data_IF_630419637790
#
_entry.id   IF_630419637790
#
_cell.length_a   1.000
_cell.length_b   1.000
_cell.length_c   1.000
_cell.angle_alpha   90.00
_cell.angle_beta   90.00
_cell.angle_gamma   90.00
#
_symmetry.space_group_name_H-M   'P 1'
#
loop_
_entity.id
_entity.type
_entity.pdbx_description
1 polymer ?
#
# COMPACT_ATOMS: atom_id res chain seq x y z
N UNK A 1 -29.80 10.62 -4.90
CA UNK A 1 -28.30 10.85 -4.01
C UNK A 1 -28.78 9.36 -3.73
N UNK A 2 -30.01 8.52 -3.08
CA UNK A 2 -29.98 7.40 -2.63
C UNK A 2 -29.91 6.29 -3.83
N UNK A 3 -30.07 6.56 -4.83
CA UNK A 3 -30.58 5.37 -6.32
C UNK A 3 -28.80 5.71 -6.77
N UNK A 4 -28.22 6.38 -6.42
CA UNK A 4 -26.46 6.40 -7.24
C UNK A 4 -25.98 5.42 -6.43
N UNK A 5 -26.26 5.53 -4.75
CA UNK A 5 -25.84 4.82 -3.31
C UNK A 5 -26.26 3.26 -3.69
N UNK A 6 -27.40 3.29 -4.33
CA UNK A 6 -27.95 1.85 -4.19
C UNK A 6 -27.29 0.91 -5.72
N UNK A 7 -27.05 1.72 -6.72
CA UNK A 7 -26.65 1.30 -7.87
C UNK A 7 -25.41 0.88 -7.84
N UNK A 8 -23.94 1.57 -7.15
CA UNK A 8 -22.89 0.96 -6.85
C UNK A 8 -23.60 -0.47 -5.43
N UNK A 9 -23.82 -0.23 -4.43
CA UNK A 9 -24.06 -1.16 -4.10
C UNK A 9 -24.67 -2.40 -4.70
N UNK A 10 -25.61 -2.57 -5.48
CA UNK A 10 -25.58 -3.59 -6.41
C UNK A 10 -24.64 -3.98 -7.55
N UNK A 11 -23.93 -3.03 -7.93
CA UNK A 11 -22.70 -3.28 -8.63
C UNK A 11 -21.43 -4.39 -7.90
N UNK A 12 -21.44 -3.84 -6.56
CA UNK A 12 -20.25 -4.80 -5.39
C UNK A 12 -21.05 -5.59 -5.26
N UNK A 13 -21.99 -6.38 -4.87
CA UNK A 13 -22.84 -7.27 -4.83
C UNK A 13 -22.79 -8.40 -5.76
N UNK A 14 -23.02 -8.09 -6.84
CA UNK A 14 -22.94 -8.74 -8.64
C UNK A 14 -21.40 -9.10 -8.73
N UNK A 15 -20.40 -8.33 -8.44
CA UNK A 15 -19.18 -8.62 -8.79
C UNK A 15 -18.54 -9.57 -8.40
N UNK A 16 -19.27 -9.68 -6.12
CA UNK A 16 -18.32 -10.35 -5.34
C UNK A 16 -17.26 -10.56 -5.04
N UNK A 17 -16.61 -10.78 -4.19
CA UNK A 17 -15.71 -9.85 -3.53
C UNK A 17 -14.06 -10.44 -3.69
N UNK A 18 -14.05 -11.34 -4.78
CA UNK A 18 -12.41 -12.02 -4.82
C UNK A 18 -12.20 -10.45 -5.92
N UNK A 19 -12.87 -10.76 -7.19
CA UNK A 19 -12.41 -9.68 -8.32
C UNK A 19 -12.08 -8.29 -7.56
N UNK A 20 -13.24 -7.55 -6.41
CA UNK A 20 -12.60 -6.67 -6.50
C UNK A 20 -11.42 -6.24 -5.42
N UNK A 21 -10.81 -7.48 -4.89
CA UNK A 21 -9.78 -7.70 -3.73
C UNK A 21 -8.76 -7.54 -5.27
N UNK A 22 -8.49 -8.74 -6.46
CA UNK A 22 -7.73 -8.25 -7.76
C UNK A 22 -7.97 -7.15 -7.89
N UNK A 23 -8.89 -6.31 -8.13
CA UNK A 23 -8.99 -4.77 -8.51
C UNK A 23 -7.92 -3.72 -8.15
N UNK A 24 -7.97 -4.03 -6.34
CA UNK A 24 -7.07 -3.32 -5.26
C UNK A 24 -5.95 -3.81 -5.72
N UNK A 25 -5.34 -4.71 -5.49
CA UNK A 25 -3.99 -5.73 -5.93
C UNK A 25 -3.31 -4.80 -6.54
N UNK A 26 -3.91 -4.67 -8.30
CA UNK A 26 -3.71 -4.14 -9.39
C UNK A 26 -3.53 -2.08 -9.31
N UNK A 27 -4.53 -1.87 -8.09
CA UNK A 27 -4.14 -0.26 -7.76
C UNK A 27 -3.51 -0.04 -7.00
N UNK A 28 -3.36 -0.85 -6.40
CA UNK A 28 -2.27 -0.47 -5.14
C UNK A 28 -0.94 -0.79 -6.02
N UNK A 29 -0.68 -1.81 -6.55
CA UNK A 29 0.64 -1.74 -7.33
C UNK A 29 1.13 -0.91 -8.88
N UNK A 30 -0.16 -0.53 -9.25
CA UNK A 30 0.01 0.76 -10.34
C UNK A 30 0.19 2.06 -9.20
N UNK A 31 0.13 1.97 -8.22
CA UNK A 31 0.37 3.21 -7.36
C UNK A 31 1.44 3.73 -6.36
N UNK A 32 1.74 2.23 -6.09
CA UNK A 32 3.43 1.43 -5.38
C UNK A 32 4.24 2.27 -6.92
N UNK A 33 4.64 1.93 -7.76
CA UNK A 33 4.63 1.81 -9.08
C UNK A 33 5.03 3.47 -9.74
N UNK A 34 3.84 3.95 -9.36
CA UNK A 34 3.68 5.48 -9.86
C UNK A 34 4.53 6.49 -9.07
N UNK A 35 4.63 6.30 -7.62
CA UNK A 35 5.04 7.01 -6.78
C UNK A 35 6.60 6.53 -6.60
N UNK A 36 6.88 5.45 -6.56
CA UNK A 36 8.53 5.05 -6.79
C UNK A 36 8.98 5.24 -8.05
N UNK A 37 8.16 5.54 -9.05
CA UNK A 37 8.74 6.18 -10.63
C UNK A 37 9.65 7.74 -9.67
N UNK A 38 8.46 8.17 -8.95
CA UNK A 38 9.62 9.60 -8.05
C UNK A 38 10.45 9.56 -7.63
N UNK A 39 11.51 8.39 -6.98
CA UNK A 39 12.10 8.39 -6.13
C UNK A 39 13.59 7.63 -7.35
N UNK A 40 13.59 6.98 -8.48
CA UNK A 40 14.48 6.94 -9.41
C UNK A 40 14.56 5.36 -9.05
N UNK A 41 13.99 4.47 -8.44
CA UNK A 41 14.50 2.71 -7.99
C UNK A 41 14.19 2.11 -8.96
N UNK A 42 14.79 0.94 -9.71
CA UNK A 42 14.39 0.12 -10.00
C UNK A 42 13.01 -0.99 -10.52
N UNK A 43 12.59 -0.81 -11.41
CA UNK A 43 11.35 -0.92 -11.84
C UNK A 43 11.47 -2.40 -11.15
N UNK A 44 11.55 -3.30 -11.92
CA UNK A 44 11.28 -4.63 -11.43
C UNK A 44 11.58 -4.98 -9.88
N UNK A 45 12.53 -4.34 -9.56
CA UNK A 45 12.20 -4.70 -7.52
C UNK A 45 11.64 -3.66 -6.85
N UNK A 46 11.19 -2.69 -7.37
CA UNK A 46 9.59 -2.59 -7.29
C UNK A 46 8.18 -3.24 -6.97
N UNK A 47 8.39 -4.15 -7.73
CA UNK A 47 7.07 -5.10 -8.10
C UNK A 47 7.52 -6.13 -7.79
N UNK A 48 8.20 -7.07 -7.14
CA UNK A 48 9.11 -7.97 -6.32
C UNK A 48 8.85 -7.49 -5.19
N UNK A 49 8.94 -6.34 -4.31
CA UNK A 49 9.03 -5.84 -3.16
C UNK A 49 7.43 -5.91 -2.88
N UNK A 50 6.72 -5.60 -3.97
CA UNK A 50 5.28 -4.82 -3.47
C UNK A 50 4.72 -6.31 -3.39
N UNK A 51 4.79 -7.14 -4.53
CA UNK A 51 4.57 -8.55 -4.59
C UNK A 51 4.68 -9.43 -3.14
N UNK A 52 5.65 -9.66 -2.65
CA UNK A 52 6.31 -10.40 -1.90
C UNK A 52 5.53 -9.59 -0.55
N UNK A 53 5.38 -8.52 -0.45
CA UNK A 53 4.94 -7.89 1.31
C UNK A 53 3.00 -8.05 0.78
N UNK A 54 2.18 -8.24 0.21
CA UNK A 54 1.49 -7.88 -0.83
C UNK A 54 1.00 -9.63 -0.09
N UNK A 55 1.57 -10.33 -0.59
CA UNK A 55 1.39 -11.75 -0.32
C UNK A 55 1.36 -12.11 1.61
N UNK A 56 2.46 -12.06 1.87
CA UNK A 56 2.99 -11.91 3.12
C UNK A 56 1.49 -10.82 4.05
N UNK A 57 1.33 -9.57 4.13
CA UNK A 57 -0.04 -9.01 4.10
C UNK A 57 -1.20 -10.04 4.04
N UNK A 58 -1.70 -10.85 2.59
CA UNK A 58 -2.93 -11.21 3.20
C UNK A 58 -3.00 -12.55 4.17
N UNK A 59 -1.48 -13.27 4.28
CA UNK A 59 -1.48 -14.17 5.13
C UNK A 59 -2.33 -13.96 6.57
N UNK A 60 -1.51 -12.69 7.02
CA UNK A 60 -1.52 -11.76 7.86
C UNK A 60 -2.69 -11.29 8.34
N UNK A 61 -3.40 -10.97 7.14
CA UNK A 61 -4.75 -10.40 7.17
C UNK A 61 -5.82 -11.75 7.67
N UNK A 62 -5.41 -13.24 7.17
CA UNK A 62 -6.21 -13.99 7.41
C UNK A 62 -5.80 -14.53 8.82
N UNK A 63 -4.92 -14.24 8.94
CA UNK A 63 -4.55 -15.29 10.33
C UNK A 63 -4.88 -14.43 11.60
N UNK A 64 -4.56 -12.73 11.39
CA UNK A 64 -5.52 -11.85 12.35
C UNK A 64 -6.97 -12.28 12.64
N UNK A 65 -7.68 -12.07 11.23
CA UNK A 65 -9.46 -12.98 11.20
C UNK A 65 -9.43 -13.73 12.08
N UNK A 66 -8.71 -15.10 11.23
CA UNK A 66 -8.94 -16.28 12.56
C UNK A 66 -8.68 -16.29 13.78
N UNK A 67 -7.69 -15.62 14.41
CA UNK A 67 -7.53 -15.02 16.07
C UNK A 67 -8.35 -14.40 16.78
N UNK A 68 -9.02 -13.31 15.76
CA UNK A 68 -10.31 -12.59 15.96
C UNK A 68 -10.99 -13.39 16.16
N UNK A 69 -12.08 -14.18 15.54
CA UNK A 69 -13.35 -15.19 15.23
C UNK A 69 -12.75 -16.45 15.68
N UNK A 70 -12.37 -17.08 16.85
CA UNK A 70 -11.92 -17.94 17.34
C UNK A 70 -12.85 -19.55 17.37
N UNK A 71 -13.93 -18.83 17.46
CA UNK A 71 -15.39 -19.69 17.62
C UNK A 71 -15.73 -20.24 16.45
N UNK A 72 -15.39 -19.54 15.37
CA UNK A 72 -16.10 -19.95 13.57
C UNK A 72 -14.57 -21.33 13.30
N UNK A 73 -13.82 -21.35 14.09
CA UNK A 73 -12.97 -22.11 13.93
C UNK A 73 -12.59 -23.57 14.75
N UNK A 74 -13.27 -23.24 16.24
CA UNK A 74 -13.57 -24.71 17.14
C UNK A 74 -14.71 -25.38 16.35
N UNK A 75 -14.22 -26.92 17.09
CA UNK A 75 -15.29 -27.55 16.87
C UNK A 75 -15.20 -28.84 15.49
N UNK A 76 -14.69 -27.92 14.60
CA UNK A 76 -14.57 -28.62 13.33
C UNK A 76 -13.36 -30.09 13.33
N UNK A 77 -14.08 -31.18 12.47
CA UNK A 77 -13.55 -32.12 12.07
C UNK A 77 -12.30 -31.78 11.22
N UNK A 78 -11.27 -32.79 11.64
CA UNK A 78 -9.71 -32.51 10.83
C UNK A 78 -9.86 -33.31 9.60
N UNK A 79 -9.42 -33.33 8.17
CA UNK A 79 -9.90 -33.92 6.96
C UNK A 79 -8.55 -32.97 6.19
N UNK A 80 -8.06 -34.20 5.39
CA UNK A 80 -7.27 -33.70 4.07
C UNK A 80 -8.12 -33.31 3.12
N UNK A 81 -8.57 -33.91 2.69
CA UNK A 81 -10.12 -33.78 2.26
C UNK A 81 -10.82 -32.63 2.08
N UNK A 82 -10.68 -31.56 1.26
CA UNK A 82 -11.35 -29.98 0.58
C UNK A 82 -12.80 -29.89 0.95
N UNK A 83 -13.17 -31.03 1.11
CA UNK A 83 -14.69 -31.19 1.11
C UNK A 83 -15.85 -32.63 1.95
N UNK A 84 -17.05 -32.15 2.11
CA UNK A 84 -17.54 -32.80 3.11
C UNK A 84 -18.98 -32.72 2.37
N UNK A 85 -19.38 -34.49 1.93
CA UNK A 85 -20.85 -34.86 1.70
C UNK A 85 -21.93 -35.04 2.18
N UNK A 86 -22.90 -34.33 2.59
CA UNK A 86 -23.73 -34.96 2.98
C UNK A 86 -25.12 -35.18 2.01
N UNK A 87 -26.35 -35.45 2.67
CA UNK A 87 -27.66 -35.79 2.00
C UNK A 87 -28.13 -34.87 1.10
N UNK A 88 -27.86 -33.31 1.24
CA UNK A 88 -28.26 -32.20 0.85
C UNK A 88 -27.05 -31.45 -0.31
N UNK A 89 -26.06 -31.96 0.17
CA UNK A 89 -24.67 -31.33 -0.91
C UNK A 89 -23.55 -31.72 -0.55
N UNK A 90 -22.52 -30.75 -1.51
CA UNK A 90 -21.17 -31.19 -1.30
C UNK A 90 -20.75 -29.65 -1.02
N UNK A 91 -20.16 -29.64 0.07
CA UNK A 91 -19.53 -28.52 0.59
C UNK A 91 -18.21 -28.82 0.78
N UNK A 92 -17.45 -27.27 0.39
CA UNK A 92 -15.87 -27.45 -0.13
C UNK A 92 -15.59 -26.04 1.33
N UNK A 93 -14.21 -26.83 2.13
CA UNK A 93 -13.41 -26.15 2.35
C UNK A 93 -14.01 -25.66 4.10
N UNK A 94 -14.38 -26.38 3.96
CA UNK A 94 -15.51 -26.41 5.59
C UNK A 94 -14.22 -27.50 6.35
N UNK A 95 -13.77 -28.34 5.99
CA UNK A 95 -13.04 -28.92 6.81
C UNK A 95 -11.80 -28.86 7.35
N UNK A 96 -11.10 -28.78 8.82
CA UNK A 96 -9.99 -28.42 8.96
C UNK A 96 -8.53 -28.90 8.31
N UNK A 97 -7.46 -28.73 7.45
CA UNK A 97 -7.45 -27.07 8.05
C UNK A 97 -7.19 -26.28 6.71
N UNK A 98 -8.43 -26.72 5.68
CA UNK A 98 -8.75 -26.15 4.42
C UNK A 98 -9.45 -24.91 5.18
N UNK A 99 -10.51 -24.55 5.86
CA UNK A 99 -11.15 -23.80 6.23
C UNK A 99 -10.27 -22.25 6.71
N UNK A 100 -9.02 -22.98 7.35
CA UNK A 100 -7.90 -22.00 7.82
C UNK A 100 -7.66 -20.80 6.10
N UNK A 101 -7.59 -21.83 5.02
CA UNK A 101 -7.22 -21.39 3.56
C UNK A 101 -8.30 -20.85 2.49
N UNK A 102 -9.64 -20.67 3.14
CA UNK A 102 -10.87 -20.11 2.75
C UNK A 102 -10.34 -18.41 2.51
N UNK A 103 -9.51 -18.03 1.41
CA UNK A 103 -9.96 -16.79 1.08
C UNK A 103 -10.90 -16.26 0.33
N UNK A 104 -12.24 -17.29 -0.66
CA UNK A 104 -12.72 -16.61 -0.64
C UNK A 104 -14.08 -15.88 0.45
N UNK A 105 -14.36 -16.30 1.57
CA UNK A 105 -15.28 -15.93 2.68
C UNK A 105 -15.20 -14.29 2.67
N UNK A 106 -13.87 -13.21 2.41
CA UNK A 106 -13.77 -12.55 2.99
C UNK A 106 -13.53 -12.31 4.28
N UNK A 107 -13.03 -12.98 4.69
CA UNK A 107 -12.73 -13.01 6.06
C UNK A 107 -11.19 -12.72 6.34
N UNK A 108 -10.94 -11.09 6.22
CA UNK A 108 -9.86 -10.62 6.46
C UNK A 108 -10.18 -9.36 7.00
N UNK A 109 -9.06 -9.28 8.30
CA UNK A 109 -8.71 -7.80 8.92
C UNK A 109 -8.05 -7.14 7.94
N UNK A 110 -8.54 -5.78 7.44
CA UNK A 110 -8.44 -5.04 6.84
C UNK A 110 -7.60 -4.25 7.19
N UNK A 111 -7.60 -3.77 8.60
CA UNK A 111 -6.52 -2.63 9.30
C UNK A 111 -5.32 -3.29 9.48
N UNK A 112 -5.56 -4.85 9.93
CA UNK A 112 -4.54 -5.99 10.63
C UNK A 112 -3.41 -6.11 9.02
N UNK A 113 -4.26 -6.47 7.71
CA UNK A 113 -2.89 -6.21 6.80
C UNK A 113 -2.73 -4.80 6.20
N UNK A 114 -3.21 -3.54 6.46
CA UNK A 114 -2.45 -2.21 5.93
C UNK A 114 -1.24 -2.23 7.37
N UNK A 115 -1.60 -2.58 8.41
CA UNK A 115 -0.44 -2.32 9.35
C UNK A 115 0.64 -3.72 8.77
N UNK A 116 0.26 -4.57 9.27
CA UNK A 116 1.61 -5.56 8.10
C UNK A 116 2.09 -5.14 6.76
N UNK A 117 1.53 -4.59 5.81
CA UNK A 117 1.81 -4.47 4.71
C UNK A 117 2.89 -2.72 4.97
N UNK A 118 2.40 -2.08 5.56
CA UNK A 118 3.58 -1.00 5.99
C UNK A 118 4.51 -1.48 6.57
N UNK A 119 4.40 -2.34 7.72
CA UNK A 119 5.79 -2.52 8.46
C UNK A 119 6.49 -3.35 7.63
N UNK A 120 5.93 -4.68 6.74
CA UNK A 120 6.98 -5.43 6.17
C UNK A 120 7.39 -4.48 5.07
N UNK A 121 6.58 -4.03 4.37
CA UNK A 121 7.24 -2.92 3.14
C UNK A 121 8.61 -2.17 3.25
N UNK A 122 8.26 -2.09 4.75
CA UNK A 122 9.27 -0.59 5.33
C UNK A 122 10.41 -1.69 5.29
N UNK A 123 10.66 -3.13 6.44
CA UNK A 123 11.87 -3.92 6.70
C UNK A 123 12.20 -4.11 5.32
N UNK A 124 11.30 -4.78 4.16
CA UNK A 124 12.14 -5.36 3.36
C UNK A 124 13.03 -3.99 2.41
N UNK A 125 12.61 -3.00 1.98
CA UNK A 125 13.12 -2.07 2.04
C UNK A 125 14.12 -1.15 2.32
N UNK A 126 13.84 -1.36 3.76
CA UNK A 126 15.09 -1.09 4.82
C UNK A 126 16.12 -2.17 4.78
N UNK A 127 15.88 -3.14 4.76
CA UNK A 127 17.11 -4.50 5.05
C UNK A 127 17.81 -5.36 3.79
N UNK A 128 16.56 -5.54 2.92
CA UNK A 128 16.85 -5.96 1.91
C UNK A 128 16.98 -5.55 0.88
N UNK A 129 16.67 -4.65 0.79
CA UNK A 129 17.29 -3.41 -0.41
C UNK A 129 17.65 -2.41 -0.43
N UNK A 130 18.38 -1.75 0.82
CA UNK A 130 18.90 -0.90 1.32
C UNK A 130 18.64 0.24 1.12
N UNK A 131 17.27 0.76 0.75
CA UNK A 131 16.58 1.50 -0.22
C UNK A 131 16.44 2.95 1.31
N UNK A 132 16.70 3.82 1.03
CA UNK A 132 16.80 4.96 1.99
C UNK A 132 14.84 5.58 2.58
N UNK A 133 14.89 5.93 4.12
CA UNK A 133 13.51 5.63 4.51
C UNK A 133 12.74 6.87 4.09
N UNK A 134 13.08 8.10 3.29
CA UNK A 134 12.62 9.18 2.80
C UNK A 134 12.43 9.24 2.12
N UNK A 135 13.16 8.20 0.58
CA UNK A 135 12.48 7.83 -0.24
C UNK A 135 11.37 6.76 -0.70
N UNK A 136 11.09 5.90 0.41
CA UNK A 136 10.07 4.84 0.59
C UNK A 136 8.84 5.36 1.17
N UNK A 137 8.83 6.56 1.98
CA UNK A 137 8.16 6.89 3.51
C UNK A 137 6.83 6.97 2.61
N UNK A 138 6.69 7.85 1.82
CA UNK A 138 5.93 8.54 0.86
C UNK A 138 5.09 7.05 0.31
N UNK A 139 5.65 6.36 -0.84
CA UNK A 139 5.31 5.50 -1.78
C UNK A 139 4.42 4.25 -0.80
N UNK A 140 4.92 4.06 0.42
CA UNK A 140 4.66 3.05 0.83
C UNK A 140 3.28 3.09 1.62
N UNK A 141 2.98 4.32 1.64
CA UNK A 141 2.04 4.92 3.14
C UNK A 141 1.02 5.66 2.12
N UNK A 142 1.33 6.09 0.94
CA UNK A 142 -0.12 6.12 0.36
C UNK A 142 -0.57 5.19 -0.51
N UNK A 143 0.23 4.39 -1.10
CA UNK A 143 -0.17 3.00 -1.11
C UNK A 143 -0.92 1.80 -0.67
N UNK A 144 -0.56 1.97 0.82
CA UNK A 144 -1.20 1.46 1.65
C UNK A 144 -2.47 2.02 2.23
N UNK A 145 -2.47 2.99 2.30
CA UNK A 145 -3.78 4.19 2.62
C UNK A 145 -4.95 4.15 1.97
N UNK A 146 -4.68 4.38 0.55
CA UNK A 146 -5.51 3.64 -0.70
C UNK A 146 -5.74 2.56 -0.61
N UNK A 147 -5.16 1.82 -0.50
CA UNK A 147 -5.67 -0.14 -0.08
C UNK A 147 -6.91 -0.52 1.24
N UNK A 148 -6.21 0.39 2.36
CA UNK A 148 -7.35 0.49 3.25
C UNK A 148 -8.23 1.16 2.76
N UNK A 149 -8.17 2.29 2.43
CA UNK A 149 -9.23 3.60 2.40
C UNK A 149 -10.38 2.75 1.32
N UNK A 150 -10.23 2.11 0.03
CA UNK A 150 -10.80 1.31 -0.52
C UNK A 150 -11.80 0.26 -0.04
N UNK A 151 -10.23 -0.64 0.64
CA UNK A 151 -10.83 -1.92 1.06
C UNK A 151 -12.16 -1.66 2.47
N UNK A 152 -12.05 -0.44 3.21
CA UNK A 152 -12.81 -0.08 4.32
C UNK A 152 -14.20 0.71 3.64
N UNK A 153 -14.11 1.09 2.30
CA UNK A 153 -15.34 1.78 1.18
C UNK A 153 -16.14 0.51 1.25
N UNK A 154 -15.33 -0.39 0.03
CA UNK A 154 -16.36 -1.51 -0.56
C UNK A 154 -16.86 -2.41 1.15
N UNK A 155 -16.12 -2.82 2.22
CA UNK A 155 -16.52 -3.99 2.97
C UNK A 155 -17.81 -2.66 3.79
N UNK A 156 -17.49 -1.38 3.68
CA UNK A 156 -18.89 -0.85 4.53
C UNK A 156 -19.90 -0.41 3.54
N UNK A 157 -19.61 -1.05 2.28
CA UNK A 157 -21.15 -1.16 0.95
C UNK A 157 -21.66 -2.72 1.32
N UNK A 158 -20.57 -3.23 1.39
CA UNK A 158 -21.01 -4.71 1.70
C UNK A 158 -22.02 -5.57 3.08
N UNK A 159 -21.59 -4.46 3.96
CA UNK A 159 -21.75 -5.05 5.62
C UNK A 159 -22.97 -3.85 6.01
N UNK A 160 -23.54 -2.80 4.67
CA UNK A 160 -24.48 -1.80 5.03
C UNK A 160 -23.73 -0.61 6.32
N UNK A 161 -22.50 -1.01 6.62
CA UNK A 161 -22.27 0.10 7.97
C UNK A 161 -21.43 1.39 7.23
N UNK A 162 -22.50 2.18 7.60
CA UNK A 162 -22.02 3.77 7.39
C UNK A 162 -21.15 4.39 7.91
N UNK A 163 -20.83 3.84 8.89
CA UNK A 163 -19.28 4.43 9.62
C UNK A 163 -18.12 4.01 9.01
N UNK A 164 -18.00 2.94 8.94
CA UNK A 164 -16.69 1.72 8.54
C UNK A 164 -16.80 2.77 6.50
N UNK A 165 -17.75 2.78 6.34
CA UNK A 165 -17.43 3.54 4.72
C UNK A 165 -17.19 5.21 4.98
N UNK A 166 -18.01 5.56 5.50
CA UNK A 166 -17.29 6.84 6.10
C UNK A 166 -15.94 7.49 6.40
N UNK A 167 -15.20 6.24 7.19
CA UNK A 167 -13.73 6.32 6.75
C UNK A 167 -12.94 6.20 5.84
N UNK A 168 -13.52 5.00 5.31
CA UNK A 168 -12.74 4.96 4.07
C UNK A 168 -12.88 5.69 3.11
N UNK A 169 -14.13 6.48 2.89
CA UNK A 169 -13.91 7.93 2.37
C UNK A 169 -12.65 9.33 2.68
N UNK A 170 -13.21 8.92 3.94
CA UNK A 170 -11.77 9.91 4.68
C UNK A 170 -10.42 10.05 4.50
N UNK A 171 -9.86 8.46 4.67
CA UNK A 171 -8.97 7.96 3.90
C UNK A 171 -8.60 8.18 2.59
N UNK A 172 -9.68 8.11 1.36
CA UNK A 172 -9.36 8.32 0.14
C UNK A 172 -9.63 9.71 -0.38
N UNK A 173 -9.91 10.79 0.73
CA UNK A 173 -10.31 12.03 0.83
C UNK A 173 -8.82 12.78 0.50
N UNK A 174 -8.35 12.15 1.63
CA UNK A 174 -7.14 12.83 2.26
C UNK A 174 -5.64 12.62 0.88
N UNK A 175 -5.84 11.45 0.27
CA UNK A 175 -5.52 10.92 -0.72
C UNK A 175 -5.95 11.60 -1.37
N UNK A 176 -6.80 12.03 -2.46
CA UNK A 176 -7.16 13.18 -2.89
C UNK A 176 -6.73 14.93 -3.16
N UNK A 177 -6.45 15.08 -1.79
CA UNK A 177 -6.63 16.24 -1.29
C UNK A 177 -4.54 16.35 -1.80
N UNK A 178 -3.52 14.96 -1.29
CA UNK A 178 -2.42 15.20 -2.00
C UNK A 178 -2.35 15.15 -3.36
N UNK A 179 -2.74 14.28 -4.12
CA UNK A 179 -3.06 14.04 -5.71
C UNK A 179 -2.95 15.57 -5.97
N UNK A 180 -3.86 16.69 -5.45
CA UNK A 180 -4.00 17.84 -5.89
C UNK A 180 -2.70 18.22 -5.38
N UNK A 181 -2.67 18.44 -4.39
CA UNK A 181 -1.07 19.53 -4.18
C UNK A 181 0.29 19.02 -4.86
N UNK A 182 0.35 17.45 -4.68
CA UNK A 182 1.13 17.27 -5.52
C UNK A 182 1.40 17.76 -7.81
N UNK A 183 -0.03 17.55 -7.96
CA UNK A 183 -0.59 18.22 -9.21
C UNK A 183 -0.25 19.65 -9.53
N UNK A 184 -0.47 20.41 -8.33
CA UNK A 184 0.21 21.92 -8.38
C UNK A 184 1.51 22.15 -8.08
N UNK A 185 2.30 21.29 -7.05
CA UNK A 185 3.69 21.30 -6.83
C UNK A 185 4.62 20.82 -8.11
N UNK A 186 4.16 19.99 -8.88
CA UNK A 186 4.88 19.52 -10.45
C UNK A 186 4.69 20.47 -11.40
N UNK A 187 3.37 21.26 -11.22
CA UNK A 187 3.51 22.52 -12.34
C UNK A 187 4.31 24.01 -11.86
N UNK A 188 3.91 24.31 -10.32
CA UNK A 188 4.68 25.22 -9.82
C UNK A 188 5.97 25.35 -9.96
N UNK A 189 6.72 23.94 -9.80
CA UNK A 189 8.39 23.51 -10.05
C UNK A 189 9.06 22.85 -11.35
N UNK A 190 8.21 22.95 -12.29
CA UNK A 190 8.63 22.62 -13.65
C UNK A 190 10.18 22.80 -14.32
N UNK A 191 10.80 23.98 -13.78
CA UNK A 191 11.98 24.34 -13.76
C UNK A 191 13.03 24.62 -13.21
N UNK A 192 12.83 23.86 -11.87
CA UNK A 192 13.29 24.19 -10.57
C UNK A 192 13.57 22.25 -9.98
N UNK A 193 14.08 22.01 -10.40
CA UNK A 193 14.60 20.18 -10.23
C UNK A 193 14.68 19.92 -8.96
N UNK A 194 15.63 20.85 -8.20
CA UNK A 194 16.20 20.70 -7.10
C UNK A 194 15.27 20.74 -5.88
N UNK A 195 14.65 22.27 -6.25
CA UNK A 195 13.77 22.59 -5.39
C UNK A 195 11.75 21.38 -5.05
N UNK A 196 12.08 20.62 -6.56
CA UNK A 196 11.01 20.39 -6.87
C UNK A 196 10.99 18.88 -5.87
N UNK A 197 12.26 18.50 -5.84
CA UNK A 197 12.93 17.11 -4.74
C UNK A 197 12.72 17.30 -3.33
N UNK A 198 13.17 18.88 -2.84
CA UNK A 198 12.88 18.44 -1.64
C UNK A 198 11.20 18.91 -1.23
N UNK A 199 10.68 19.64 -2.22
CA UNK A 199 9.35 20.23 -1.71
C UNK A 199 7.74 18.38 -1.71
N UNK A 200 8.72 17.35 -2.74
CA UNK A 200 7.96 16.05 -2.59
C UNK A 200 8.29 15.22 -1.37
N UNK A 201 9.09 15.23 -0.98
CA UNK A 201 9.65 14.43 0.36
C UNK A 201 8.80 15.10 1.47
N UNK A 202 8.89 16.50 1.37
CA UNK A 202 8.23 17.39 2.22
C UNK A 202 6.75 16.91 2.44
N UNK A 203 6.14 16.74 1.26
CA UNK A 203 4.51 16.61 1.29
C UNK A 203 4.29 15.07 1.18
N UNK A 204 5.53 14.27 1.04
CA UNK A 204 5.11 12.73 1.03
C UNK A 204 5.65 12.82 2.82
N UNK A 205 5.94 13.23 3.53
CA UNK A 205 5.76 13.59 4.98
C UNK A 205 4.70 13.81 5.74
N UNK A 206 4.40 14.85 5.06
CA UNK A 206 3.17 15.63 5.54
C UNK A 206 1.72 14.63 5.62
N UNK A 207 1.45 13.83 3.87
CA UNK A 207 0.72 13.28 3.81
C UNK A 207 0.96 11.78 4.95
N UNK A 208 1.73 11.30 5.21
CA UNK A 208 2.04 10.35 5.87
C UNK A 208 1.52 10.49 7.30
N UNK A 209 1.88 11.97 8.26
CA UNK A 209 1.76 12.28 9.62
C UNK A 209 0.22 12.48 9.50
N UNK A 210 -0.59 13.15 8.40
CA UNK A 210 -1.76 13.45 8.46
C UNK A 210 -2.77 12.16 8.15
N UNK A 211 -2.54 11.18 7.45
CA UNK A 211 -3.09 10.33 7.02
C UNK A 211 -3.49 9.14 8.29
N UNK A 212 -1.92 8.87 9.21
CA UNK A 212 -2.06 7.45 9.74
C UNK A 212 -2.46 8.75 11.14
N UNK A 213 -2.36 9.67 11.25
CA UNK A 213 -3.20 10.51 12.40
C UNK A 213 -4.73 10.12 12.21
N UNK A 214 -5.66 10.39 10.69
CA UNK A 214 -6.60 10.07 10.83
C UNK A 214 -6.97 8.51 11.03
N UNK A 215 -5.94 7.76 10.30
CA UNK A 215 -6.53 6.67 10.47
C UNK A 215 -6.37 6.08 11.95
N UNK A 216 -5.76 6.48 12.64
CA UNK A 216 -5.73 6.30 13.75
C UNK A 216 -6.47 6.41 14.66
N UNK A 217 -6.80 7.69 14.85
CA UNK A 217 -7.65 8.70 15.44
C UNK A 217 -9.45 8.18 15.28
N UNK A 218 -9.83 7.95 13.61
CA UNK A 218 -11.02 7.17 13.14
C UNK A 218 -11.08 5.97 13.54
N UNK A 219 -10.20 5.26 13.76
CA UNK A 219 -10.42 3.43 13.76
C UNK A 219 -10.13 2.98 15.68
N UNK A 220 -9.47 3.64 16.11
CA UNK A 220 -9.00 3.59 17.43
C UNK A 220 -10.82 4.44 18.34
N UNK A 221 -11.37 4.88 17.84
CA UNK A 221 -12.85 5.64 18.21
C UNK A 221 -14.22 4.96 18.03
N UNK A 222 -13.75 3.85 17.23
CA UNK A 222 -14.56 3.02 16.87
C UNK A 222 -14.95 1.48 17.57
N UNK A 223 -16.02 0.47 17.51
CA UNK A 223 -16.26 -0.63 18.32
C UNK A 223 -14.96 -1.53 17.10
N UNK A 224 -13.52 -1.71 17.77
CA UNK A 224 -12.88 -2.40 16.52
C UNK A 224 -12.76 -3.73 17.24
N UNK A 225 -12.07 -4.95 16.61
CA UNK A 225 -11.41 -6.28 17.14
C UNK A 225 -10.27 -5.81 18.34
N UNK A 226 -10.11 -6.72 19.40
CA UNK A 226 -9.12 -6.62 20.39
C UNK A 226 -7.79 -6.79 19.35
N UNK A 227 -7.51 -7.30 18.10
CA UNK A 227 -6.31 -7.93 17.17
C UNK A 227 -6.10 -6.44 16.92
N UNK A 228 -7.17 -5.87 16.04
CA UNK A 228 -7.15 -4.54 15.43
C UNK A 228 -6.57 -3.60 16.23
N UNK A 229 -6.82 -3.71 17.61
CA UNK A 229 -6.46 -2.45 18.14
C UNK A 229 -4.94 -2.85 18.53
N UNK A 230 -4.48 -4.12 19.28
CA UNK A 230 -2.82 -3.89 19.00
C UNK A 230 -2.25 -3.62 17.74
N UNK A 231 -3.09 -4.09 16.77
CA UNK A 231 -2.14 -3.66 15.44
C UNK A 231 -2.16 -2.14 14.91
N UNK A 232 -2.86 -1.30 15.44
CA UNK A 232 -3.10 0.01 15.73
C UNK A 232 -1.82 0.53 16.79
N UNK A 233 -2.11 0.13 17.50
CA UNK A 233 -0.93 0.28 18.63
C UNK A 233 0.59 0.11 18.42
N UNK A 234 0.64 -1.03 17.56
CA UNK A 234 1.91 -1.07 17.15
C UNK A 234 2.11 -0.06 15.97
N UNK A 235 1.19 0.39 14.98
CA UNK A 235 1.03 1.22 13.76
C UNK A 235 1.28 2.79 14.62
N UNK A 236 0.55 2.53 15.62
CA UNK A 236 1.27 4.25 16.15
C UNK A 236 2.65 3.86 16.69
N UNK A 237 3.58 3.16 17.23
CA UNK A 237 4.94 2.98 17.78
C UNK A 237 5.43 3.31 16.33
N UNK A 238 5.08 2.15 15.49
CA UNK A 238 5.92 2.07 13.97
C UNK A 238 6.07 3.32 13.39
N UNK A 239 4.75 4.69 13.59
CA UNK A 239 4.80 5.78 13.04
C UNK A 239 5.65 6.83 13.34
N UNK A 240 5.83 6.69 14.65
CA UNK A 240 6.68 7.53 15.32
C UNK A 240 7.80 7.05 15.40
N UNK A 241 8.21 6.28 15.39
CA UNK A 241 9.84 5.85 15.15
C UNK A 241 10.32 5.83 13.64
N UNK A 242 9.30 5.76 12.66
CA UNK A 242 9.57 6.03 11.29
C UNK A 242 9.44 7.65 11.43
N UNK A 243 8.69 8.17 12.25
CA UNK A 243 8.57 9.95 11.82
C UNK A 243 10.36 10.59 12.15
N UNK A 244 10.68 9.72 12.81
CA UNK A 244 12.16 9.90 13.84
C UNK A 244 12.83 9.84 12.96
N UNK A 245 13.06 8.22 12.57
CA UNK A 245 13.93 8.16 10.85
C UNK A 245 14.44 8.82 9.62
N UNK A 246 12.31 9.27 9.78
CA UNK A 246 12.58 9.96 8.27
C UNK A 246 13.33 11.38 8.75
N UNK A 247 12.89 12.29 10.12
CA UNK A 247 13.77 13.62 9.97
C UNK A 247 15.25 12.85 10.14
N UNK A 248 15.97 12.08 10.48
CA UNK A 248 17.39 12.20 10.59
C UNK A 248 17.68 11.77 9.46
N UNK A 249 17.25 10.68 8.59
CA UNK A 249 17.73 10.72 6.87
C UNK A 249 18.00 12.31 6.25
N UNK A 250 16.51 12.81 6.61
CA UNK A 250 16.84 14.21 5.76
C UNK A 250 17.82 15.10 5.81
N UNK A 251 18.18 14.44 6.96
CA UNK A 251 19.70 15.64 7.46
C UNK A 251 20.66 15.31 6.58
N UNK A 252 20.81 13.75 6.20
CA UNK A 252 21.84 13.11 5.63
C UNK A 252 22.10 14.16 4.15
N UNK A 253 23.42 14.69 4.05
CA UNK A 253 23.91 14.93 2.45
C UNK A 253 23.85 14.16 1.58
N UNK A 254 23.21 14.35 0.23
CA UNK A 254 22.96 13.81 -1.20
C UNK A 254 24.25 13.55 -1.61
N UNK A 255 25.14 12.73 -1.52
CA UNK A 255 26.57 12.38 -2.23
C UNK A 255 25.92 11.04 -2.90
N UNK A 256 25.43 12.00 -4.19
CA UNK A 256 25.18 11.47 -5.60
C UNK A 256 26.60 11.58 -5.90
N UNK A 257 26.94 9.89 -5.82
CA UNK A 257 27.96 9.41 -6.85
C UNK A 257 28.12 9.72 -8.06
N UNK A 258 28.26 10.55 -8.76
CA UNK A 258 27.91 10.01 -10.25
C UNK A 258 28.82 9.33 -11.04
N UNK A 259 28.45 7.92 -11.01
CA UNK A 259 28.75 7.25 -11.81
C UNK A 259 29.01 7.15 -13.15
N UNK A 260 29.85 8.66 -14.01
CA UNK A 260 29.84 8.42 -15.16
C UNK A 260 31.18 7.86 -15.56
N UNK A 261 30.66 6.25 -16.25
CA UNK A 261 30.96 5.72 -17.41
C UNK A 261 29.99 6.60 -18.52
N UNK A 262 30.56 7.92 -18.88
CA UNK A 262 30.14 8.61 -19.94
C UNK A 262 30.36 7.94 -20.96
N UNK A 263 29.95 7.12 -21.19
CA UNK A 263 30.15 6.61 -23.09
C UNK A 263 30.07 7.70 -23.70
N UNK A 264 31.69 7.86 -24.26
CA UNK A 264 31.73 8.58 -25.26
C UNK A 264 30.20 9.26 -26.90
N UNK A 265 29.69 10.29 -26.54
CA UNK A 265 28.76 10.95 -27.34
C UNK A 265 29.81 10.65 -28.82
N UNK A 266 29.17 9.68 -29.51
CA UNK A 266 29.85 9.56 -31.09
C UNK A 266 28.90 11.00 -31.59
N UNK A 267 29.68 11.61 -32.29
CA UNK A 267 29.40 12.78 -33.16
C UNK A 267 28.16 12.06 -34.21
N UNK A 268 27.95 13.40 -34.02
CA UNK A 268 26.25 13.23 -35.54
C UNK A 268 26.82 13.01 -36.32
N UNK A 269 26.44 12.11 -37.26
CA UNK A 269 26.64 11.66 -38.75
C UNK A 269 26.95 13.07 -39.00
N UNK A 270 27.16 13.45 -39.77
CA UNK A 270 27.85 14.93 -40.15
C UNK A 270 28.58 16.54 -39.96
N UNK A 271 28.57 15.97 -38.76
CA UNK A 271 29.43 17.01 -38.12
C UNK A 271 31.02 17.20 -38.59
N UNK A 272 31.61 18.12 -38.38
CA UNK A 272 32.67 18.56 -39.52
C UNK A 272 33.83 18.32 -38.34
N UNK A 273 34.69 17.36 -37.90
CA UNK A 273 35.35 17.05 -36.81
C UNK A 273 36.94 18.43 -38.25
N UNK A 274 36.65 19.65 -37.01
CA UNK A 274 37.85 20.05 -37.08
C UNK A 274 39.41 19.54 -36.60
N UNK A 275 39.83 18.80 -36.97
CA UNK A 275 41.20 18.39 -36.63
C UNK A 275 41.95 19.87 -36.40
N UNK A 276 42.52 19.86 -35.43
CA UNK A 276 43.78 20.58 -34.95
C UNK A 276 44.96 20.50 -35.13
N UNK A 277 45.17 20.98 -35.68
CA UNK A 277 46.68 20.80 -36.17
C UNK A 277 47.90 20.82 -35.46
N UNK A 278 47.78 19.76 -34.13
CA UNK A 278 49.53 20.09 -33.39
C UNK A 278 50.24 20.48 -33.59
N UNK A 279 50.82 21.96 -33.27
CA UNK A 279 52.38 22.42 -33.16
C UNK A 279 53.51 21.67 -32.75
N UNK A 280 53.99 21.18 -33.74
CA UNK A 280 55.32 20.71 -33.63
C UNK A 280 56.17 22.16 -32.68
#
# INVERSE_FOLDING_TARGET
MNQALESVQNFFLGVGFIPILVVLAVLGIYIFWAEAHATRKDRNSIFDLYIIAFIITIIWGRVSYILANPADFQGLIWSIVPYEKYSDGIYYFRLLPWKFLKIWDGGFLYISMYVAFTTITFALSTFVKKWRWREMLGVISISGSIMLGLSLFATGLYGENVQVRNQGLGIIGIFVIYSVLHYLLKKALKNNRDSYEKNIFILHFAYFVIANIYILFSLLSSEITKIDRYNLYALAVFCLLSSILYIYDMQKTNIVVDTVIKAPRLPKIGSAVRISKGKK
#
